data_IF_694776817119
#
_entry.id   IF_694776817119
#
_cell.length_a   1.000
_cell.length_b   1.000
_cell.length_c   1.000
_cell.angle_alpha   90.00
_cell.angle_beta   90.00
_cell.angle_gamma   90.00
#
_symmetry.space_group_name_H-M   'P 1'
#
loop_
_entity.id
_entity.type
_entity.pdbx_description
1 polymer ?
#
# COMPACT_ATOMS: atom_id res chain seq x y z
N UNK A 1 -9.47 -28.77 10.21
CA UNK A 1 -7.79 -28.36 10.53
C UNK A 1 -7.52 -29.07 9.27
N UNK A 2 -6.90 -28.16 8.20
CA UNK A 2 -7.08 -26.71 8.28
C UNK A 2 -7.42 -25.88 6.77
N UNK A 3 -7.99 -24.90 7.31
CA UNK A 3 -8.77 -24.59 5.71
C UNK A 3 -7.68 -23.49 5.80
N UNK A 4 -6.90 -22.67 6.02
CA UNK A 4 -6.09 -21.51 6.18
C UNK A 4 -5.26 -22.00 5.26
N UNK A 5 -5.55 -22.06 4.16
CA UNK A 5 -4.43 -21.85 2.65
C UNK A 5 -4.49 -21.14 2.19
N UNK A 6 -3.81 -19.91 1.62
CA UNK A 6 -3.75 -18.65 1.07
C UNK A 6 -5.45 -18.59 0.11
N UNK A 7 -4.58 -19.98 -0.66
CA UNK A 7 -5.46 -20.62 -1.71
C UNK A 7 -7.25 -20.25 -1.24
N UNK A 8 -7.56 -20.00 0.17
CA UNK A 8 -9.22 -20.10 0.39
C UNK A 8 -9.52 -18.35 0.59
N UNK A 9 -8.63 -17.64 0.35
CA UNK A 9 -9.23 -16.07 0.26
C UNK A 9 -9.73 -15.45 -0.91
N UNK A 10 -10.84 -15.04 -0.67
CA UNK A 10 -11.00 -14.19 -1.61
C UNK A 10 -10.78 -12.83 -1.49
N UNK A 11 -9.89 -12.89 -2.56
CA UNK A 11 -8.92 -11.16 -2.43
C UNK A 11 -10.10 -10.32 -3.01
N UNK A 12 -10.86 -10.30 -3.58
CA UNK A 12 -12.12 -9.62 -4.37
C UNK A 12 -13.12 -8.49 -3.08
N UNK A 13 -13.45 -9.72 -1.85
CA UNK A 13 -14.00 -9.17 -1.08
C UNK A 13 -12.95 -8.40 -0.31
N UNK A 14 -11.77 -9.28 0.49
CA UNK A 14 -10.89 -8.30 1.18
C UNK A 14 -10.83 -6.72 0.17
N UNK A 15 -10.35 -6.75 -0.75
CA UNK A 15 -10.09 -5.66 -1.71
C UNK A 15 -11.42 -4.26 -1.57
N UNK A 16 -12.83 -4.97 -1.39
CA UNK A 16 -13.52 -4.35 -1.54
C UNK A 16 -14.17 -3.75 -0.50
N UNK A 17 -13.92 -4.59 0.69
CA UNK A 17 -13.97 -4.35 1.89
C UNK A 17 -12.53 -3.50 3.15
N UNK A 18 -11.85 -2.92 1.79
CA UNK A 18 -10.79 -2.29 1.83
C UNK A 18 -11.34 -0.64 1.63
N UNK A 19 -11.81 -0.87 0.29
CA UNK A 19 -12.57 0.02 -0.45
C UNK A 19 -13.22 0.88 0.16
N UNK A 20 -13.84 0.38 0.67
CA UNK A 20 -15.71 0.61 1.52
C UNK A 20 -15.29 1.04 2.74
N UNK A 21 -14.29 0.41 3.08
CA UNK A 21 -13.38 1.27 4.98
C UNK A 21 -13.04 2.82 4.26
N UNK A 22 -11.78 2.63 3.38
CA UNK A 22 -11.05 3.94 2.76
C UNK A 22 -12.44 5.07 2.40
N UNK A 23 -13.48 5.11 1.55
CA UNK A 23 -14.63 5.37 1.27
C UNK A 23 -15.26 6.15 2.68
N UNK A 24 -15.41 5.23 4.10
CA UNK A 24 -15.70 5.36 4.93
C UNK A 24 -15.24 6.60 5.81
N UNK A 25 -13.86 6.44 6.04
CA UNK A 25 -12.89 7.41 6.53
C UNK A 25 -12.24 8.56 5.47
N UNK A 26 -12.63 8.51 4.42
CA UNK A 26 -12.26 9.95 3.88
C UNK A 26 -13.96 11.07 4.17
N UNK A 27 -14.57 10.25 3.93
CA UNK A 27 -15.64 11.58 4.28
C UNK A 27 -15.13 12.31 6.07
N UNK A 28 -14.67 11.91 6.94
CA UNK A 28 -14.37 11.95 8.61
C UNK A 28 -12.84 12.88 8.22
N UNK A 29 -11.92 12.70 7.05
CA UNK A 29 -10.51 13.31 6.66
C UNK A 29 -10.48 14.70 6.71
N UNK A 30 -9.37 15.42 7.29
CA UNK A 30 -9.36 16.62 7.73
C UNK A 30 -8.47 17.24 6.23
N UNK A 31 -7.10 16.56 6.12
CA UNK A 31 -6.50 16.75 5.27
C UNK A 31 -5.82 15.98 4.13
N UNK A 32 -5.33 14.68 5.01
CA UNK A 32 -4.96 13.58 4.15
C UNK A 32 -5.50 12.18 4.91
N UNK A 33 -5.75 10.82 4.53
CA UNK A 33 -6.52 9.95 4.96
C UNK A 33 -5.42 8.74 4.35
N UNK A 34 -4.08 8.29 5.60
CA UNK A 34 -3.52 7.12 5.56
C UNK A 34 -3.97 5.96 5.41
N UNK A 35 -4.04 5.33 4.17
CA UNK A 35 -4.71 3.98 4.43
C UNK A 35 -3.02 3.10 3.91
N UNK A 36 -3.63 1.62 5.02
CA UNK A 36 -2.40 0.78 4.66
C UNK A 36 -3.40 -0.95 5.26
N UNK A 37 -3.16 -1.48 3.60
CA UNK A 37 -2.35 -1.31 2.09
C UNK A 37 -2.89 -0.81 1.51
N UNK A 38 -2.77 -1.02 0.01
CA UNK A 38 -3.78 -0.56 -0.81
C UNK A 38 -4.29 -1.55 -1.57
N UNK A 39 -5.17 -1.81 -2.31
CA UNK A 39 -5.47 -2.94 -3.49
C UNK A 39 -4.12 -3.67 -4.58
N UNK A 40 -3.88 -2.34 -5.47
CA UNK A 40 -2.58 -2.58 -5.97
C UNK A 40 -1.66 -3.49 -5.24
N UNK A 41 -1.06 -3.43 -4.20
CA UNK A 41 -0.51 -4.15 -3.31
C UNK A 41 -1.34 -5.34 -2.84
N UNK A 42 -2.58 -5.75 -2.46
CA UNK A 42 -3.17 -6.73 -2.52
C UNK A 42 -3.41 -7.84 -3.33
N UNK A 43 -3.30 -6.79 -4.84
CA UNK A 43 -3.65 -7.88 -6.23
C UNK A 43 -2.06 -8.57 -6.22
N UNK A 44 -1.56 -7.63 -5.99
CA UNK A 44 0.30 -8.70 -6.43
C UNK A 44 0.10 -9.65 -5.05
N UNK A 45 -0.19 -9.38 -4.19
CA UNK A 45 0.22 -10.83 -3.04
C UNK A 45 -1.06 -11.69 -3.74
N UNK A 46 -2.51 -11.73 -3.75
CA UNK A 46 -3.00 -12.84 -4.35
C UNK A 46 -2.46 -12.70 -5.69
N UNK A 47 -1.82 -12.81 -6.56
CA UNK A 47 -0.79 -12.89 -7.75
C UNK A 47 0.17 -14.19 -7.12
N UNK A 48 0.65 -13.81 -6.09
CA UNK A 48 2.36 -14.48 -5.65
C UNK A 48 1.62 -15.52 -5.03
N UNK A 49 0.59 -15.87 -4.16
CA UNK A 49 -0.22 -16.73 -3.16
C UNK A 49 -0.98 -17.66 -4.08
N UNK A 50 -2.13 -17.26 -5.08
CA UNK A 50 -2.98 -18.19 -5.95
C UNK A 50 -2.54 -18.01 -7.20
N UNK A 51 -1.37 -17.68 -7.68
CA UNK A 51 -1.25 -17.59 -9.09
C UNK A 51 -1.50 -17.01 -9.90
N UNK A 52 -2.86 -16.51 -9.82
CA UNK A 52 -3.45 -16.32 -10.57
C UNK A 52 -4.39 -15.14 -9.78
N UNK A 53 -5.18 -13.85 -10.48
CA UNK A 53 -5.71 -13.20 -10.07
C UNK A 53 -7.19 -12.88 -10.83
N UNK A 54 -8.35 -12.70 -10.32
CA UNK A 54 -9.63 -12.36 -11.15
C UNK A 54 -9.24 -11.15 -11.58
N UNK A 55 -10.00 -10.28 -13.12
CA UNK A 55 -9.78 -9.63 -13.61
C UNK A 55 -10.38 -7.85 -13.25
N UNK A 56 -11.49 -8.33 -12.22
CA UNK A 56 -12.30 -7.54 -11.02
C UNK A 56 -10.78 -6.88 -10.29
N UNK A 57 -9.94 -7.90 -9.68
CA UNK A 57 -8.73 -7.35 -8.51
C UNK A 57 -7.89 -5.84 -8.97
N UNK A 58 -7.72 -6.34 -10.41
CA UNK A 58 -7.06 -5.45 -11.71
C UNK A 58 -7.95 -4.05 -11.90
N UNK A 59 -8.92 -4.37 -12.13
CA UNK A 59 -9.77 -3.06 -11.72
C UNK A 59 -9.99 -2.36 -10.84
N UNK A 60 -9.79 -3.14 -9.68
CA UNK A 60 -10.08 -2.29 -8.50
C UNK A 60 -8.95 -1.61 -8.09
N UNK A 61 -7.10 -2.27 -8.93
CA UNK A 61 -5.77 -1.98 -8.40
C UNK A 61 -5.98 -0.67 -9.00
N UNK A 62 -6.74 -0.13 -10.47
CA UNK A 62 -6.30 1.17 -10.59
C UNK A 62 -6.99 2.19 -9.90
N UNK A 63 -7.40 1.92 -8.54
CA UNK A 63 -7.97 3.08 -7.81
C UNK A 63 -6.95 4.03 -7.46
N UNK A 64 -7.77 5.29 -7.32
CA UNK A 64 -6.18 6.51 -7.59
C UNK A 64 -5.83 7.04 -5.73
N UNK A 65 -5.06 7.30 -5.79
CA UNK A 65 -4.42 7.67 -4.66
C UNK A 65 -3.38 9.11 -5.05
N UNK A 66 -3.65 10.03 -4.30
CA UNK A 66 -2.47 11.50 -4.61
C UNK A 66 -0.98 10.73 -4.16
N UNK A 67 -1.00 9.68 -3.49
CA UNK A 67 0.96 9.27 -3.19
C UNK A 67 0.50 7.77 -2.61
N UNK A 68 1.74 7.24 -2.82
CA UNK A 68 2.19 5.87 -2.89
C UNK A 68 3.22 6.16 -1.72
N UNK A 69 3.04 5.33 -0.99
CA UNK A 69 4.85 5.26 0.19
C UNK A 69 5.17 3.62 -0.29
N UNK A 70 6.07 3.60 -1.14
CA UNK A 70 6.77 2.24 -1.43
C UNK A 70 8.15 2.13 -0.47
N UNK A 71 7.45 1.15 0.43
CA UNK A 71 8.14 0.90 1.61
C UNK A 71 9.15 -0.08 1.31
N UNK A 72 10.69 -0.26 1.14
CA UNK A 72 11.65 -1.08 1.31
C UNK A 72 11.42 -2.37 2.20
N UNK A 73 11.85 -3.16 2.79
CA UNK A 73 12.33 -4.58 3.23
C UNK A 73 12.98 -3.71 4.47
N UNK A 74 12.87 -3.85 5.38
CA UNK A 74 13.93 -3.52 6.75
C UNK A 74 15.27 -4.41 6.08
N UNK A 75 16.83 -3.85 6.46
CA UNK A 75 17.89 -4.88 6.39
C UNK A 75 18.42 -5.42 7.52
N UNK A 76 17.58 -5.10 8.48
CA UNK A 76 17.34 -5.58 10.10
C UNK A 76 16.55 -6.97 10.10
N UNK A 77 17.50 -7.59 10.81
CA UNK A 77 16.79 -8.79 10.84
C UNK A 77 15.59 -9.19 11.85
N UNK A 78 15.15 -7.79 12.26
CA UNK A 78 14.07 -8.15 13.33
C UNK A 78 12.41 -7.55 12.76
N UNK A 79 12.22 -8.68 11.89
CA UNK A 79 10.91 -9.49 11.83
C UNK A 79 10.35 -9.93 12.47
N UNK A 80 10.65 -10.40 13.90
CA UNK A 80 10.24 -11.02 14.86
C UNK A 80 8.90 -11.22 14.79
N UNK A 81 8.37 -11.76 13.64
CA UNK A 81 6.75 -11.84 13.94
C UNK A 81 5.61 -11.40 12.79
N UNK A 82 6.54 -11.04 11.52
CA UNK A 82 5.41 -10.53 10.50
C UNK A 82 5.95 -12.19 9.46
N UNK A 83 5.67 -13.22 9.60
CA UNK A 83 5.57 -14.37 8.72
C UNK A 83 5.05 -14.10 7.53
N UNK A 84 5.80 -13.12 6.76
CA UNK A 84 5.19 -13.27 5.23
C UNK A 84 5.71 -14.76 4.35
N UNK A 85 4.90 -15.47 3.77
CA UNK A 85 5.15 -16.75 3.18
C UNK A 85 6.36 -16.17 1.72
N UNK A 86 7.06 -15.09 1.57
CA UNK A 86 7.85 -14.96 0.92
C UNK A 86 9.27 -16.32 0.99
N UNK A 87 9.17 -17.23 0.20
CA UNK A 87 10.61 -17.84 0.06
C UNK A 87 11.34 -16.91 -0.02
N UNK A 88 12.82 -17.15 0.55
CA UNK A 88 13.90 -16.26 -0.15
C UNK A 88 13.89 -15.95 -1.45
N UNK A 89 13.73 -14.95 -1.59
CA UNK A 89 13.74 -14.43 -3.41
C UNK A 89 12.92 -13.95 -4.22
N UNK A 90 11.54 -14.14 -3.08
CA UNK A 90 10.45 -13.20 -3.73
C UNK A 90 10.17 -11.34 -4.20
N UNK A 91 10.63 -10.73 -5.19
CA UNK A 91 10.09 -9.62 -5.27
C UNK A 91 9.34 -8.73 -5.41
N UNK A 92 8.43 -8.83 -4.07
CA UNK A 92 7.31 -8.19 -4.02
C UNK A 92 7.52 -6.78 -4.47
N UNK A 93 8.19 -5.80 -3.81
CA UNK A 93 8.77 -4.34 -3.69
C UNK A 93 9.02 -3.95 -4.89
N UNK A 94 9.17 -4.86 -6.04
CA UNK A 94 9.58 -4.93 -7.56
C UNK A 94 8.42 -4.56 -8.10
N UNK A 95 7.70 -6.12 -7.92
CA UNK A 95 6.61 -6.29 -8.36
C UNK A 95 5.50 -5.16 -8.34
N UNK A 96 5.28 -4.54 -7.03
CA UNK A 96 4.86 -3.59 -6.38
C UNK A 96 5.47 -2.24 -7.28
N UNK A 97 6.41 -2.00 -7.78
CA UNK A 97 6.89 -0.78 -8.71
C UNK A 97 6.59 -0.92 -9.50
N UNK A 98 6.83 -2.03 -11.03
CA UNK A 98 6.34 -2.00 -12.19
C UNK A 98 4.68 -1.98 -12.09
N UNK A 99 3.53 -2.36 -11.29
CA UNK A 99 2.55 -2.36 -11.19
C UNK A 99 1.90 -0.81 -10.92
N UNK A 100 2.73 -0.22 -10.20
CA UNK A 100 2.24 1.54 -9.56
C UNK A 100 2.92 2.30 -11.28
N UNK A 101 4.02 1.96 -11.64
CA UNK A 101 4.29 2.56 -13.00
C UNK A 101 3.39 2.10 -14.27
N UNK A 102 2.83 1.06 -14.31
CA UNK A 102 2.01 0.35 -15.23
C UNK A 102 0.66 1.24 -15.37
N UNK A 103 0.36 1.46 -14.06
CA UNK A 103 -0.56 2.30 -14.24
C UNK A 103 -0.73 4.01 -13.44
N UNK A 104 0.49 4.70 -13.74
CA UNK A 104 0.63 6.19 -13.87
C UNK A 104 0.66 6.37 -12.77
N UNK A 105 0.46 5.50 -11.25
CA UNK A 105 0.52 6.15 -10.02
C UNK A 105 1.25 6.55 -9.43
N UNK A 106 1.34 7.84 -8.56
CA UNK A 106 2.31 8.42 -8.25
C UNK A 106 3.31 8.00 -6.86
N UNK A 107 3.96 7.72 -6.62
CA UNK A 107 4.91 6.81 -5.62
C UNK A 107 6.49 7.46 -5.74
N UNK A 108 6.23 7.27 -3.68
CA UNK A 108 8.03 7.77 -3.76
C UNK A 108 8.50 6.42 -2.69
N UNK A 109 9.73 5.97 -3.50
CA UNK A 109 10.18 4.68 -2.36
C UNK A 109 11.05 5.07 -1.25
N UNK A 110 10.70 4.41 -0.34
CA UNK A 110 10.81 4.75 1.50
C UNK A 110 12.03 3.71 1.55
N UNK A 111 12.98 4.07 2.19
CA UNK A 111 14.40 2.94 2.19
C UNK A 111 15.34 3.85 3.27
N UNK A 112 16.23 2.88 4.18
CA UNK A 112 16.97 3.33 4.92
C UNK A 112 16.58 3.03 6.87
N UNK A 113 17.40 3.70 7.52
CA UNK A 113 16.72 3.10 8.86
C UNK A 113 15.58 4.30 9.24
N UNK A 114 15.02 3.67 10.65
CA UNK A 114 13.37 4.27 11.21
C UNK A 114 13.60 5.57 10.75
N UNK A 115 14.46 6.85 11.23
CA UNK A 115 14.77 8.15 11.18
C UNK A 115 14.71 8.32 9.50
N UNK A 116 15.36 7.77 8.86
CA UNK A 116 15.60 8.62 7.33
C UNK A 116 13.93 7.68 6.77
N UNK A 117 13.42 6.30 7.30
CA UNK A 117 12.07 6.26 6.66
C UNK A 117 11.07 7.16 6.72
N UNK A 118 11.08 7.80 8.05
CA UNK A 118 9.79 8.57 8.86
C UNK A 118 10.57 9.88 8.19
N UNK A 119 11.32 10.70 7.89
CA UNK A 119 11.82 12.06 7.28
C UNK A 119 11.56 11.68 5.98
N UNK A 120 11.69 10.77 5.17
CA UNK A 120 11.33 10.64 3.87
C UNK A 120 9.94 10.35 3.95
N UNK A 121 9.01 9.69 4.32
CA UNK A 121 7.64 9.62 4.35
C UNK A 121 6.97 10.96 4.70
N UNK A 122 7.29 11.95 5.81
CA UNK A 122 6.58 13.01 6.35
C UNK A 122 6.99 14.06 5.54
N UNK A 123 7.77 14.37 4.65
CA UNK A 123 8.14 15.31 3.53
C UNK A 123 8.19 15.07 2.13
N UNK A 124 7.12 13.99 2.10
CA UNK A 124 6.41 13.17 0.94
C UNK A 124 5.09 13.77 1.12
N UNK A 125 4.52 12.90 2.33
CA UNK A 125 3.05 13.58 2.69
C UNK A 125 2.84 15.06 2.94
N UNK A 126 3.66 15.93 3.86
CA UNK A 126 4.09 17.54 3.68
C UNK A 126 3.46 17.89 2.38
N UNK A 127 3.80 17.52 1.24
CA UNK A 127 3.73 17.88 -0.36
C UNK A 127 2.63 17.93 -0.40
N UNK A 128 1.34 16.82 -0.23
CA UNK A 128 -0.02 17.26 -0.56
C UNK A 128 -0.70 18.19 0.64
N UNK A 129 -0.29 18.84 1.58
CA UNK A 129 -1.06 19.60 2.19
C UNK A 129 -0.30 21.10 2.12
N UNK A 130 -1.28 22.44 1.31
CA UNK A 130 -0.63 23.68 1.45
C UNK A 130 -0.35 23.77 2.93
N UNK A 131 0.65 24.43 2.39
CA UNK A 131 1.29 25.16 3.78
C UNK A 131 0.42 25.93 4.39
N UNK A 132 0.01 26.03 5.63
CA UNK A 132 -0.68 26.74 6.54
C UNK A 132 -0.78 28.15 6.79
N UNK A 133 0.44 28.76 6.16
CA UNK A 133 0.61 30.07 6.62
C UNK A 133 -0.27 31.50 5.84
N UNK A 134 -1.51 30.76 5.54
CA UNK A 134 -2.07 32.03 5.10
C UNK A 134 -3.60 32.08 5.28
N UNK A 135 -4.01 31.45 7.10
CA UNK A 135 -5.01 31.02 7.72
C UNK A 135 -4.88 32.04 8.86
N UNK A 136 -4.33 32.65 9.28
CA UNK A 136 -3.85 33.49 10.04
C UNK A 136 -4.55 35.25 9.91
N UNK A 137 -4.73 35.47 8.58
CA UNK A 137 -4.89 36.92 8.34
C UNK A 137 -6.22 37.19 8.37
N UNK A 138 -7.68 36.47 8.77
CA UNK A 138 -8.96 36.44 8.37
C UNK A 138 -9.93 37.15 9.25
#
# INVERSE_FOLDING_TARGET
MNGDSPAGVDWTEVVRGQIASEEALARDADRVLICATDPLATTVWAQLLSGSCPQELHELARRRYDLTLLMTPDSSSDTAGVIYPLNAGVDFVGRCERALRAVGRPFVVVNGGWEERTAAALRAVEKLTPSHRARELR
#
